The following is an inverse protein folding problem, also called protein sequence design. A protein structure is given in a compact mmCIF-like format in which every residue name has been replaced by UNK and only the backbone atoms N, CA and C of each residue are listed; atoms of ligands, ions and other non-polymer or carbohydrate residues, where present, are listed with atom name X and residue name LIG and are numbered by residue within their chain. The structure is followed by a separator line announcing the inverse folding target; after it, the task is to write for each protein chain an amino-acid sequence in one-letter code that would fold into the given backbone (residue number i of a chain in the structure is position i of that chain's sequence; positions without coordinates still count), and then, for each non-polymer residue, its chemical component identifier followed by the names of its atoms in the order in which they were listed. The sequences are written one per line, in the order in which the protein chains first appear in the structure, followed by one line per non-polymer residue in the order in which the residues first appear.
data_IF_654865358677
#
_entry.id   IF_654865358677
#
_cell.length_a   1.000
_cell.length_b   1.000
_cell.length_c   1.000
_cell.angle_alpha   90.00
_cell.angle_beta   90.00
_cell.angle_gamma   90.00
#
_symmetry.space_group_name_H-M   'P 1'
#
loop_
_entity.id
_entity.type
_entity.pdbx_description
1 polymer ?
#
# COMPACT_ATOMS: atom_id res chain seq x y z
N UNK A 1 -11.26 -14.43 -1.48
CA UNK A 1 -10.37 -13.62 -2.02
C UNK A 1 -10.96 -14.10 -3.38
N UNK A 2 -10.95 -13.14 -4.61
CA UNK A 2 -11.87 -13.54 -6.04
C UNK A 2 -11.15 -12.72 -7.07
N UNK A 3 -10.59 -13.51 -8.37
CA UNK A 3 -10.33 -13.05 -9.35
C UNK A 3 -11.03 -12.73 -10.47
N UNK A 4 -11.57 -11.65 -10.72
CA UNK A 4 -12.58 -11.72 -11.79
C UNK A 4 -12.09 -12.56 -13.65
N UNK A 5 -11.02 -11.19 -13.76
CA UNK A 5 -10.54 -11.27 -15.57
C UNK A 5 -8.68 -11.56 -15.05
N UNK A 6 -8.76 -12.10 -16.48
CA UNK A 6 -7.42 -12.32 -16.73
C UNK A 6 -6.38 -12.05 -18.15
N UNK A 7 -5.65 -12.03 -18.54
CA UNK A 7 -4.93 -12.17 -19.90
C UNK A 7 -4.52 -13.58 -20.43
N UNK A 8 -4.50 -14.39 -19.37
CA UNK A 8 -4.04 -16.05 -19.85
C UNK A 8 -5.08 -16.88 -19.43
N UNK A 9 -4.53 -17.96 -20.45
CA UNK A 9 -5.87 -19.43 -20.37
C UNK A 9 -4.96 -19.96 -19.30
N UNK A 10 -6.30 -20.59 -18.19
CA UNK A 10 -5.99 -21.65 -17.58
C UNK A 10 -5.21 -21.14 -16.20
N UNK A 11 -5.59 -20.07 -16.01
CA UNK A 11 -5.74 -19.43 -14.42
C UNK A 11 -6.15 -20.30 -13.24
N UNK A 12 -5.60 -20.77 -12.49
CA UNK A 12 -5.75 -21.48 -11.23
C UNK A 12 -5.90 -20.58 -10.08
N UNK A 13 -6.75 -20.04 -9.53
CA UNK A 13 -7.06 -19.35 -8.52
C UNK A 13 -7.45 -19.88 -7.05
N UNK A 14 -6.69 -20.02 -6.31
CA UNK A 14 -6.45 -21.11 -4.74
C UNK A 14 -6.22 -19.78 -3.71
N UNK A 15 -6.51 -20.21 -2.55
CA UNK A 15 -6.44 -19.74 -1.36
C UNK A 15 -6.91 -20.24 0.31
N UNK A 16 -5.83 -19.44 0.91
CA UNK A 16 -6.25 -20.34 2.51
C UNK A 16 -7.19 -18.92 3.38
N UNK A 17 -8.27 -19.21 3.89
CA UNK A 17 -8.72 -18.21 4.50
C UNK A 17 -8.71 -18.18 6.25
N UNK A 18 -7.60 -18.21 6.65
CA UNK A 18 -7.67 -18.36 7.91
C UNK A 18 -7.93 -17.25 8.50
N UNK A 19 -8.22 -16.95 9.93
CA UNK A 19 -8.58 -16.01 11.00
C UNK A 19 -7.28 -15.43 10.71
N UNK A 20 -6.24 -15.14 10.95
CA UNK A 20 -5.11 -13.96 11.50
C UNK A 20 -4.25 -14.14 10.32
N UNK A 21 -4.35 -15.34 9.05
CA UNK A 21 -4.02 -15.39 7.76
C UNK A 21 -4.06 -15.66 6.99
N UNK A 22 -4.41 -14.89 5.37
CA UNK A 22 -4.91 -15.45 4.54
C UNK A 22 -3.88 -15.30 3.22
N UNK A 23 -4.05 -16.08 2.30
CA UNK A 23 -3.42 -16.28 0.51
C UNK A 23 -4.04 -16.46 -0.27
N UNK A 24 -3.59 -15.85 -1.26
CA UNK A 24 -4.00 -15.61 -2.44
C UNK A 24 -2.88 -15.94 -3.67
N UNK A 25 -3.78 -17.25 -4.37
CA UNK A 25 -2.12 -17.80 -5.20
C UNK A 25 -2.99 -17.72 -6.19
N UNK A 26 -2.38 -17.51 -7.76
CA UNK A 26 -2.79 -17.75 -8.93
C UNK A 26 -1.54 -18.19 -9.60
N UNK A 27 -1.88 -19.33 -10.25
CA UNK A 27 -1.16 -20.04 -11.07
C UNK A 27 -1.75 -20.38 -12.43
N UNK A 28 -0.84 -20.03 -13.60
CA UNK A 28 -0.96 -19.98 -15.03
C UNK A 28 0.21 -20.92 -15.27
N UNK A 29 -0.04 -21.76 -16.29
CA UNK A 29 0.98 -21.63 -17.80
C UNK A 29 1.43 -21.13 -18.99
N UNK A 30 2.46 -20.50 -19.24
CA UNK A 30 2.46 -19.47 -20.23
C UNK A 30 2.41 -20.40 -21.41
N UNK A 31 1.56 -20.91 -21.81
CA UNK A 31 1.84 -21.28 -23.38
C UNK A 31 2.46 -22.73 -24.05
N UNK A 32 3.25 -23.72 -22.66
CA UNK A 32 4.26 -24.57 -23.56
C UNK A 32 3.98 -25.09 -21.72
N UNK A 33 3.77 -26.77 -22.51
CA UNK A 33 3.43 -27.57 -20.98
C UNK A 33 4.09 -27.88 -19.88
N UNK A 34 5.50 -27.55 -19.85
CA UNK A 34 6.63 -27.61 -18.92
C UNK A 34 6.91 -26.53 -18.20
N UNK A 35 6.03 -24.99 -18.43
CA UNK A 35 6.28 -23.79 -17.71
C UNK A 35 5.23 -23.25 -16.96
N UNK A 36 5.83 -23.27 -15.30
CA UNK A 36 4.43 -23.43 -14.70
C UNK A 36 4.61 -21.71 -13.45
N UNK A 37 3.78 -21.23 -13.29
CA UNK A 37 3.90 -19.66 -12.73
C UNK A 37 3.02 -19.76 -11.99
N UNK A 38 3.29 -19.02 -10.20
CA UNK A 38 2.52 -18.76 -9.34
C UNK A 38 3.44 -17.53 -8.68
N UNK A 39 2.04 -17.26 -8.70
CA UNK A 39 1.91 -15.43 -7.61
C UNK A 39 1.24 -15.89 -6.53
N UNK A 40 2.14 -15.44 -5.62
CA UNK A 40 1.31 -15.53 -4.24
C UNK A 40 0.80 -14.08 -3.33
N UNK A 41 0.34 -13.89 -2.96
CA UNK A 41 -0.01 -12.81 -1.75
C UNK A 41 -0.53 -13.38 -0.84
N UNK A 42 0.22 -12.55 0.51
CA UNK A 42 0.22 -13.16 1.49
C UNK A 42 -0.32 -12.05 2.36
N UNK A 43 -1.64 -12.37 3.13
CA UNK A 43 -2.06 -10.95 4.21
C UNK A 43 -2.13 -11.77 5.70
N UNK A 44 -1.52 -10.65 6.76
CA UNK A 44 -1.77 -11.22 7.86
C UNK A 44 -2.48 -9.76 8.93
N UNK A 45 -3.33 -10.22 9.68
CA UNK A 45 -4.40 -9.17 10.22
C UNK A 45 -3.91 -9.15 11.87
N UNK A 46 -3.99 -8.06 12.43
CA UNK A 46 -3.93 -7.58 13.76
C UNK A 46 -4.71 -6.40 14.43
N UNK A 47 -5.89 -7.23 14.36
CA UNK A 47 -7.10 -6.88 15.42
C UNK A 47 -7.72 -5.92 14.74
N UNK A 48 -7.27 -4.70 14.33
CA UNK A 48 -7.91 -3.65 13.59
C UNK A 48 -7.30 -3.23 12.30
N UNK A 49 -6.53 -4.08 11.94
CA UNK A 49 -5.70 -3.81 10.68
C UNK A 49 -5.07 -5.02 10.20
N UNK A 50 -5.00 -4.94 8.60
CA UNK A 50 -4.20 -5.84 7.60
C UNK A 50 -3.48 -5.59 7.34
N UNK A 51 -2.29 -6.26 6.62
CA UNK A 51 -0.98 -6.03 5.37
C UNK A 51 -1.32 -6.94 4.90
N UNK A 52 -0.78 -6.54 3.39
CA UNK A 52 0.10 -7.83 2.79
C UNK A 52 1.52 -7.37 3.32
N UNK A 53 1.91 -8.62 3.27
CA UNK A 53 2.91 -9.21 4.30
C UNK A 53 3.97 -9.79 3.35
N UNK A 54 3.68 -10.41 2.50
CA UNK A 54 4.51 -10.74 1.21
C UNK A 54 3.95 -11.05 -0.74
N UNK A 55 5.02 -10.63 -1.31
CA UNK A 55 4.45 -11.15 -2.68
C UNK A 55 5.41 -12.04 -3.21
N UNK A 56 5.41 -13.27 -3.23
CA UNK A 56 6.49 -14.04 -3.82
C UNK A 56 5.67 -14.72 -5.32
N UNK A 57 6.18 -15.06 -6.40
CA UNK A 57 6.39 -15.32 -7.66
C UNK A 57 7.29 -16.49 -7.76
N UNK A 58 6.67 -17.84 -8.05
CA UNK A 58 7.27 -18.66 -8.39
C UNK A 58 7.87 -19.31 -9.94
N UNK A 59 8.85 -19.41 -10.14
CA UNK A 59 8.15 -19.59 -11.87
C UNK A 59 9.35 -20.31 -12.67
N UNK A 60 9.10 -21.46 -13.29
CA UNK A 60 10.24 -22.13 -14.16
C UNK A 60 10.89 -21.65 -15.54
N UNK A 61 11.73 -21.89 -15.75
CA UNK A 61 12.36 -21.30 -16.98
C UNK A 61 12.35 -22.53 -17.87
N UNK A 62 13.13 -22.61 -19.36
CA UNK A 62 13.09 -23.32 -20.22
C UNK A 62 13.82 -24.42 -20.04
N UNK A 63 14.66 -24.68 -18.79
CA UNK A 63 15.69 -25.48 -18.49
C UNK A 63 15.12 -26.43 -17.65
N UNK A 64 13.71 -26.24 -17.31
CA UNK A 64 13.23 -27.01 -16.33
C UNK A 64 13.58 -26.26 -14.34
N UNK A 65 14.63 -25.15 -14.17
CA UNK A 65 14.66 -24.84 -12.94
C UNK A 65 14.10 -24.31 -12.62
N UNK A 66 13.40 -24.36 -11.62
CA UNK A 66 12.07 -23.07 -10.38
C UNK A 66 12.88 -21.89 -10.27
N UNK A 67 12.48 -20.72 -10.35
CA UNK A 67 13.37 -19.92 -9.61
C UNK A 67 12.34 -19.08 -8.81
N UNK A 68 12.03 -18.84 -7.13
CA UNK A 68 11.80 -18.19 -6.34
C UNK A 68 12.12 -16.97 -6.50
N UNK A 69 11.00 -15.84 -6.61
CA UNK A 69 11.50 -14.72 -5.47
C UNK A 69 10.23 -13.98 -5.13
N UNK A 70 10.36 -12.97 -4.12
CA UNK A 70 9.93 -12.65 -3.16
C UNK A 70 10.09 -11.06 -2.89
N UNK A 71 9.51 -10.73 -1.93
CA UNK A 71 9.59 -8.89 -1.32
C UNK A 71 8.65 -9.00 -0.04
N UNK A 72 9.13 -8.23 1.19
CA UNK A 72 8.03 -8.18 1.95
C UNK A 72 8.18 -6.19 2.44
N UNK A 73 8.73 -5.79 1.39
CA UNK A 73 9.02 -4.61 2.03
C UNK A 73 8.06 -3.58 1.30
N UNK A 74 7.65 -2.47 1.56
CA UNK A 74 6.94 -1.15 1.28
C UNK A 74 5.77 -1.77 0.96
N UNK A 75 4.92 -2.91 1.19
CA UNK A 75 3.66 -3.11 0.93
C UNK A 75 2.62 -1.87 1.53
N UNK A 76 1.57 -2.43 1.41
CA UNK A 76 0.27 -1.54 2.06
C UNK A 76 -0.22 -2.23 3.09
N UNK A 77 -0.73 -1.29 4.30
CA UNK A 77 -1.66 -1.82 5.60
C UNK A 77 -3.23 -0.87 5.07
N UNK A 78 -4.25 -1.73 5.43
CA UNK A 78 -5.78 -1.44 5.22
C UNK A 78 -6.18 -1.46 7.03
N UNK A 79 -7.03 -0.54 7.32
CA UNK A 79 -7.99 -0.99 8.45
C UNK A 79 -9.24 -2.40 7.72
N UNK A 80 -9.34 -3.40 9.03
CA UNK A 80 -10.31 -4.18 8.91
C UNK A 80 -11.33 -3.98 8.11
N UNK A 81 -12.16 -4.12 7.00
CA UNK A 81 -13.63 -3.97 7.06
C UNK A 81 -13.27 -2.86 5.73
N UNK A 82 -12.34 -1.99 5.51
CA UNK A 82 -11.74 -1.79 3.95
C UNK A 82 -10.98 -2.10 2.93
N UNK A 83 -10.67 -1.37 2.41
CA UNK A 83 -9.76 -1.98 0.63
C UNK A 83 -8.86 -1.26 0.47
N UNK A 84 -8.09 -1.87 -0.22
CA UNK A 84 -6.79 -1.12 -1.03
C UNK A 84 -7.25 -0.92 -2.28
N UNK A 85 -7.08 0.34 -2.85
CA UNK A 85 -7.64 1.01 -3.87
C UNK A 85 -6.11 1.86 -4.42
N UNK A 86 -5.34 1.62 -5.52
CA UNK A 86 -4.23 2.43 -6.41
C UNK A 86 -4.79 2.77 -7.82
N UNK A 87 -4.86 4.01 -8.34
CA UNK A 87 -5.37 4.10 -9.39
C UNK A 87 -3.83 4.00 -10.34
N UNK A 88 -2.89 4.56 -9.56
CA UNK A 88 -1.51 5.02 -9.69
C UNK A 88 -0.40 3.44 -10.40
N UNK A 89 0.20 3.42 -11.27
CA UNK A 89 1.22 2.46 -11.39
C UNK A 89 2.17 2.41 -10.10
N UNK A 90 2.01 0.76 -9.23
CA UNK A 90 2.47 0.32 -8.20
C UNK A 90 3.76 -0.52 -8.69
N UNK A 91 5.29 -0.86 -8.81
CA UNK A 91 6.26 -0.95 -8.56
C UNK A 91 6.71 -1.48 -7.63
N UNK A 92 7.02 -3.29 -7.57
CA UNK A 92 7.83 -3.44 -6.55
C UNK A 92 8.69 -4.42 -7.22
N UNK A 93 10.03 -4.57 -6.57
CA UNK A 93 11.21 -5.48 -6.77
C UNK A 93 11.39 -6.30 -6.21
N UNK A 94 11.27 -7.67 -6.56
CA UNK A 94 10.67 -8.99 -5.65
C UNK A 94 12.46 -9.68 -6.14
N UNK A 95 12.94 -9.99 -5.17
CA UNK A 95 14.45 -10.94 -4.98
C UNK A 95 14.84 -12.12 -5.13
N UNK A 96 15.16 -12.63 -5.54
CA UNK A 96 15.43 -14.38 -6.33
C UNK A 96 16.22 -14.85 -4.89
N UNK A 97 15.86 -15.78 -4.53
CA UNK A 97 16.07 -16.67 -3.29
C UNK A 97 17.63 -16.97 -4.14
N UNK A 98 18.53 -16.60 -3.01
CA UNK A 98 19.90 -17.28 -2.99
C UNK A 98 20.79 -16.30 -4.37
N UNK A 99 19.61 -15.27 -4.54
CA UNK A 99 20.52 -14.30 -5.54
C UNK A 99 20.28 -12.94 -6.18
N UNK A 100 20.61 -12.07 -4.99
CA UNK A 100 20.20 -10.63 -4.85
C UNK A 100 20.55 -9.74 -6.43
N UNK A 101 21.21 -10.00 -6.96
CA UNK A 101 21.78 -9.54 -8.45
C UNK A 101 20.91 -10.20 -9.53
N UNK A 102 19.32 -10.89 -9.44
CA UNK A 102 18.68 -10.99 -10.11
C UNK A 102 17.32 -10.55 -9.27
N UNK A 103 16.58 -9.54 -9.90
CA UNK A 103 14.78 -9.11 -9.48
C UNK A 103 13.92 -9.50 -10.75
N UNK A 104 13.35 -10.13 -9.89
CA UNK A 104 11.88 -9.96 -10.74
C UNK A 104 10.81 -8.47 -10.45
N UNK A 105 10.25 -8.18 -11.44
CA UNK A 105 9.66 -6.46 -11.61
C UNK A 105 7.98 -6.61 -11.57
N UNK A 106 7.78 -6.65 -10.77
CA UNK A 106 6.05 -6.29 -10.37
C UNK A 106 5.47 -5.38 -11.07
N UNK A 107 4.47 -4.86 -11.30
CA UNK A 107 3.53 -3.74 -11.64
C UNK A 107 2.27 -4.06 -11.73
N UNK A 108 1.43 -2.93 -10.86
CA UNK A 108 0.38 -3.06 -10.85
C UNK A 108 -0.06 -1.69 -11.27
N UNK A 109 -1.50 -2.26 -12.21
CA UNK A 109 -1.53 -1.17 -13.10
C UNK A 109 -3.79 -1.14 -12.15
N UNK A 110 -3.82 0.06 -11.97
CA UNK A 110 -5.04 0.50 -11.26
C UNK A 110 -5.51 -0.85 -10.44
N UNK A 111 -5.31 -1.41 -9.44
CA UNK A 111 -5.07 -2.51 -8.63
C UNK A 111 -6.26 -1.90 -7.62
N UNK A 112 -7.25 -2.73 -7.28
CA UNK A 112 -8.11 -3.10 -5.69
C UNK A 112 -7.62 -4.33 -5.04
N UNK A 113 -7.63 -4.66 -3.17
CA UNK A 113 -7.28 -5.23 -2.87
C UNK A 113 -7.74 -5.48 -1.87
N UNK A 114 -8.66 -6.64 -1.24
CA UNK A 114 -9.50 -7.05 -0.37
C UNK A 114 -9.04 -8.07 0.46
N UNK A 115 -8.87 -8.31 1.84
CA UNK A 115 -8.68 -9.55 2.46
C UNK A 115 -9.56 -9.58 4.00
N UNK A 116 -9.81 -10.22 4.30
CA UNK A 116 -10.20 -10.73 5.90
C UNK A 116 -11.90 -9.95 6.02
N UNK A 117 -12.39 -9.99 4.87
CA UNK A 117 -13.93 -10.05 4.38
C UNK A 117 -15.14 -10.44 5.33
N UNK A 118 -15.67 -9.73 6.05
CA UNK A 118 -16.55 -10.39 7.12
C UNK A 118 -17.83 -11.05 6.44
N UNK A 119 -18.28 -10.50 5.29
CA UNK A 119 -19.74 -10.43 4.40
C UNK A 119 -19.54 -11.21 3.73
N UNK A 120 -20.26 -12.19 3.04
CA UNK A 120 -19.92 -13.09 1.85
C UNK A 120 -20.90 -12.35 0.82
N UNK A 121 -20.08 -11.00 0.43
CA UNK A 121 -20.69 -10.50 -0.97
C UNK A 121 -19.41 -10.28 -2.10
N UNK A 122 -19.80 -9.75 -3.27
CA UNK A 122 -18.74 -9.69 -4.32
C UNK A 122 -17.79 -8.65 -4.49
N UNK A 123 -18.59 -7.39 -3.96
CA UNK A 123 -18.21 -5.96 -3.94
C UNK A 123 -16.90 -5.98 -2.75
N UNK A 124 -16.46 -4.54 -3.32
CA UNK A 124 -15.63 -4.15 -2.13
C UNK A 124 -16.42 -3.69 -0.99
N UNK A 125 -15.80 -3.65 0.29
CA UNK A 125 -16.45 -4.01 1.07
C UNK A 125 -15.53 -2.07 1.92
N UNK A 126 -16.01 -1.48 2.74
CA UNK A 126 -15.77 0.03 3.49
C UNK A 126 -15.47 1.07 2.78
N UNK A 127 -14.26 1.54 3.68
CA UNK A 127 -13.24 2.53 3.15
C UNK A 127 -12.56 2.22 2.22
N UNK A 128 -12.24 2.74 0.74
CA UNK A 128 -10.92 3.01 0.28
C UNK A 128 -9.93 3.57 0.82
N UNK A 129 -8.61 2.88 0.77
CA UNK A 129 -7.67 3.81 1.27
C UNK A 129 -6.29 3.49 -0.01
N UNK A 130 -6.75 4.55 -0.11
CA UNK A 130 -5.81 4.94 -1.74
C UNK A 130 -3.93 4.57 -1.09
N UNK A 131 -3.26 3.88 -2.45
CA UNK A 131 -2.08 4.20 -2.49
C UNK A 131 -0.92 5.29 -2.05
N UNK A 132 -0.22 4.85 -1.02
CA UNK A 132 0.24 6.45 -0.84
C UNK A 132 1.03 7.57 -2.38
N UNK A 133 0.69 8.00 -3.03
CA UNK A 133 1.44 8.71 -4.17
C UNK A 133 2.89 8.63 -4.05
N UNK A 134 3.93 8.33 -4.77
CA UNK A 134 5.43 8.58 -4.51
C UNK A 134 5.95 9.67 -4.86
N UNK A 135 4.64 11.13 -5.22
CA UNK A 135 5.64 12.07 -5.46
C UNK A 135 4.30 13.24 -4.70
N UNK A 136 3.44 12.68 -4.36
CA UNK A 136 2.05 13.86 -3.61
C UNK A 136 2.08 13.78 -2.46
N UNK A 137 2.45 12.94 -1.82
CA UNK A 137 2.52 12.82 -0.09
C UNK A 137 4.22 13.18 -0.16
N UNK A 138 4.95 13.17 -0.86
CA UNK A 138 6.03 14.25 -0.71
C UNK A 138 5.91 15.57 -0.45
N UNK A 139 4.79 15.90 -1.36
CA UNK A 139 4.44 17.77 -1.56
C UNK A 139 3.94 18.05 -0.88
N UNK A 140 2.63 17.12 -0.02
CA UNK A 140 1.75 17.18 0.73
C UNK A 140 2.35 17.57 2.21
N UNK A 141 3.17 16.76 2.88
CA UNK A 141 3.61 16.90 4.16
C UNK A 141 4.21 17.91 4.29
N UNK A 142 5.32 17.84 3.77
CA UNK A 142 6.17 19.31 3.76
C UNK A 142 5.27 20.16 3.84
N UNK A 143 4.66 20.57 3.22
CA UNK A 143 3.26 21.63 2.40
C UNK A 143 2.40 21.90 3.18
N UNK A 144 1.84 20.83 4.46
CA UNK A 144 1.25 20.89 5.69
C UNK A 144 1.58 21.04 6.84
N UNK A 145 3.37 20.79 6.89
CA UNK A 145 4.37 20.96 7.72
C UNK A 145 4.52 22.31 7.88
N UNK A 146 4.93 23.02 6.60
CA UNK A 146 5.27 24.35 6.50
C UNK A 146 3.70 25.11 6.75
N UNK A 147 3.03 25.17 5.94
CA UNK A 147 1.87 25.86 6.66
C UNK A 147 1.34 25.89 7.16
N UNK A 148 1.37 24.65 8.51
CA UNK A 148 1.18 25.49 10.17
C UNK A 148 2.38 25.67 10.84
N UNK A 149 3.76 25.52 10.61
CA UNK A 149 4.20 26.74 11.32
C UNK A 149 4.40 27.74 11.35
N UNK A 150 3.76 28.20 9.58
CA UNK A 150 3.90 29.81 9.70
C UNK A 150 2.20 29.98 10.06
N UNK A 151 1.48 29.60 9.95
CA UNK A 151 0.43 29.68 10.74
C UNK A 151 0.54 30.15 12.38
N UNK A 152 1.73 29.52 13.08
CA UNK A 152 2.07 29.49 14.14
C UNK A 152 2.77 30.43 14.54
N UNK A 153 3.77 30.91 13.80
CA UNK A 153 4.37 31.80 13.53
C UNK A 153 3.91 33.26 13.63
N UNK A 154 3.00 33.22 12.66
CA UNK A 154 2.18 34.85 12.48
C UNK A 154 1.66 34.82 13.87
N UNK A 155 0.34 33.83 14.41
CA UNK A 155 -0.25 33.99 15.77
C UNK A 155 0.88 34.48 16.62
N UNK A 156 1.89 34.03 17.02
CA UNK A 156 2.74 34.15 18.39
C UNK A 156 3.07 35.77 17.72
N UNK A 157 3.66 36.33 16.82
CA UNK A 157 3.88 37.56 16.31
C UNK A 157 2.31 38.77 16.57
N UNK A 158 1.56 38.64 16.09
CA UNK A 158 0.29 38.97 16.33
C UNK A 158 -0.12 38.89 17.79
N UNK A 159 -0.06 37.94 18.94
CA UNK A 159 -0.25 38.03 20.07
C UNK A 159 1.10 38.92 20.63
N UNK A 160 2.31 38.94 19.94
CA UNK A 160 3.60 39.90 21.10
C UNK A 160 3.15 41.46 20.59
N UNK A 161 2.53 41.67 19.34
CA UNK A 161 2.01 43.08 18.60
C UNK A 161 1.20 43.32 20.14
N UNK A 162 -0.40 42.52 20.18
CA UNK A 162 -1.39 43.17 20.85
C UNK A 162 -0.77 43.65 22.58
N UNK A 163 0.11 42.21 23.25
CA UNK A 163 0.69 42.45 24.24
C UNK A 163 1.36 43.82 24.39
N UNK A 164 2.26 43.86 23.61
CA UNK A 164 2.99 45.17 23.43
C UNK A 164 2.29 46.59 22.98
N UNK A 165 1.49 46.71 22.25
CA UNK A 165 -0.05 47.52 21.90
C UNK A 165 -0.80 48.02 23.25
N UNK A 166 -1.18 46.80 23.79
CA UNK A 166 -1.63 47.00 25.46
C UNK A 166 -1.19 47.58 26.32
N UNK A 167 0.81 47.18 26.54
CA UNK A 167 1.30 47.75 27.23
C UNK A 167 1.78 49.69 27.00
N UNK A 168 1.77 49.70 25.93
CA UNK A 168 1.88 51.25 25.34
C UNK A 168 0.70 52.08 25.96
N UNK A 169 -0.97 51.74 25.62
CA UNK A 169 -1.88 51.82 26.03
C UNK A 169 -1.94 52.60 27.41
N UNK A 170 -1.73 51.43 28.29
CA UNK A 170 -1.64 52.04 29.62
C UNK A 170 -0.72 52.86 30.01
N UNK A 171 0.06 53.58 29.59
CA UNK A 171 0.76 54.54 29.93
C UNK A 171 0.77 55.83 29.17
N UNK A 172 -0.43 55.97 28.33
CA UNK A 172 -0.58 56.60 27.93
C UNK A 172 -1.83 57.96 28.72
N UNK A 173 -2.41 56.76 29.89
CA UNK A 173 -3.68 57.00 30.34
C UNK A 173 -3.28 58.04 31.39
N UNK A 174 -1.60 58.13 31.92
CA UNK A 174 -1.09 59.04 33.11
C UNK A 174 -0.80 60.41 32.45
N UNK A 175 -1.44 61.21 31.87
CA UNK A 175 -0.69 62.90 31.70
C UNK A 175 -2.00 63.73 31.61
#
# INVERSE_FOLDING_TARGET
MYLNRTLQNKIIVNGTCEQKRQDLTVSWSPNVDFLYWKLIFVFGEDSERYDLESIGITYTVDKGSEIDANTDRGLFTIPVGGYYECANHLHRELFVDDNDNIKVNIYFLNSSMEAFRLENRSEFMGLAIDCPLSIIWLKKVPTIVCTTLLLIGLAILLIYLCSRLSKRSAYETIR
#
